data_IF_057806343278
#
_entry.id   IF_057806343278
#
_cell.length_a   1.000
_cell.length_b   1.000
_cell.length_c   1.000
_cell.angle_alpha   90.00
_cell.angle_beta   90.00
_cell.angle_gamma   90.00
#
_symmetry.space_group_name_H-M   'P 1'
#
loop_
_entity.id
_entity.type
_entity.pdbx_description
1 polymer ?
#
# COMPACT_ATOMS: atom_id res chain seq x y z
N UNK A 1 3.74 8.93 -13.00
CA UNK A 1 2.99 9.41 -11.86
C UNK A 1 2.84 10.39 -11.73
N UNK A 2 2.03 10.89 -10.31
CA UNK A 2 1.78 12.66 -10.25
C UNK A 2 3.54 12.86 -10.23
N UNK A 3 3.67 14.59 -10.19
CA UNK A 3 5.21 15.25 -9.79
C UNK A 3 5.93 13.99 -8.94
N UNK A 4 5.33 13.15 -8.03
CA UNK A 4 6.16 12.77 -6.96
C UNK A 4 5.83 10.65 -7.19
N UNK A 5 5.05 10.82 -8.37
CA UNK A 5 4.62 9.24 -8.66
C UNK A 5 3.51 8.53 -8.18
N UNK A 6 3.24 9.37 -6.96
CA UNK A 6 2.00 8.74 -5.84
C UNK A 6 0.45 9.10 -6.39
N UNK A 7 0.28 9.63 -7.71
CA UNK A 7 -0.80 10.07 -7.95
C UNK A 7 -1.92 8.60 -8.01
N UNK A 8 -1.11 7.09 -8.27
CA UNK A 8 -2.07 6.64 -8.73
C UNK A 8 -2.11 5.83 -6.90
N UNK A 9 -1.45 5.56 -6.44
CA UNK A 9 -1.45 5.48 -4.56
C UNK A 9 -3.17 5.91 -4.01
N UNK A 10 -2.70 7.36 -4.33
CA UNK A 10 -3.80 8.52 -3.51
C UNK A 10 -5.10 7.99 -4.29
N UNK A 11 -5.29 7.44 -5.13
CA UNK A 11 -6.68 6.96 -5.33
C UNK A 11 -7.18 5.40 -5.16
N UNK A 12 -5.85 4.72 -5.36
CA UNK A 12 -6.13 3.23 -5.16
C UNK A 12 -6.41 2.80 -3.14
N UNK A 13 -5.71 3.42 -2.92
CA UNK A 13 -5.65 2.89 -1.18
C UNK A 13 -6.88 3.33 -0.53
N UNK A 14 -7.02 4.52 -0.97
CA UNK A 14 -8.78 4.49 -0.21
C UNK A 14 -9.88 3.95 -0.75
N UNK A 15 -9.53 4.03 -1.88
CA UNK A 15 -10.95 3.10 -2.60
C UNK A 15 -11.04 1.56 -2.42
N UNK A 16 -9.77 0.91 -2.09
CA UNK A 16 -9.54 -0.54 -2.13
C UNK A 16 -10.47 -1.21 -0.91
N UNK A 17 -10.37 -0.50 -0.11
CA UNK A 17 -11.39 -0.62 1.25
C UNK A 17 -12.58 -1.44 1.16
N UNK A 18 -13.19 -0.29 0.07
CA UNK A 18 -15.06 -0.96 -0.60
C UNK A 18 -14.73 -2.12 -0.89
N UNK A 19 -13.70 -2.61 -1.74
CA UNK A 19 -13.29 -4.18 -2.61
C UNK A 19 -12.83 -5.00 -1.52
N UNK A 20 -12.51 -5.09 -0.64
CA UNK A 20 -12.01 -5.72 0.82
C UNK A 20 -12.95 -6.60 1.47
N UNK A 21 -12.68 -8.17 1.90
CA UNK A 21 -13.79 -8.35 2.80
C UNK A 21 -12.80 -7.90 4.18
N UNK A 22 -13.11 -8.36 5.09
CA UNK A 22 -12.51 -7.84 6.59
C UNK A 22 -11.27 -8.85 6.63
N UNK A 23 -10.38 -8.46 6.96
CA UNK A 23 -9.29 -8.67 7.24
C UNK A 23 -8.68 -9.04 5.62
N UNK A 24 -8.60 -8.31 5.01
CA UNK A 24 -9.04 -8.56 3.36
C UNK A 24 -7.37 -7.96 3.21
N UNK A 25 -6.83 -8.50 2.15
CA UNK A 25 -5.39 -8.21 2.03
C UNK A 25 -5.14 -6.90 0.89
N UNK A 26 -4.47 -5.70 0.38
CA UNK A 26 -4.03 -5.09 -0.68
C UNK A 26 -2.56 -5.52 -0.69
N UNK A 27 -2.41 -5.96 -2.32
CA UNK A 27 -0.92 -6.04 -2.70
C UNK A 27 -0.73 -5.35 -3.74
N UNK A 28 0.52 -4.56 -3.89
CA UNK A 28 1.01 -3.25 -4.75
C UNK A 28 1.91 -3.65 -5.07
N UNK A 29 2.73 -3.25 -6.37
CA UNK A 29 3.98 -2.63 -6.97
C UNK A 29 4.37 -1.06 -6.17
N UNK A 30 5.46 -1.50 -5.86
CA UNK A 30 5.95 -0.19 -5.43
C UNK A 30 7.28 0.25 -6.61
N UNK A 31 7.87 1.82 -6.74
CA UNK A 31 8.78 2.34 -6.92
C UNK A 31 10.09 2.42 -5.58
N UNK A 32 11.12 1.92 -5.95
CA UNK A 32 12.10 1.55 -4.72
C UNK A 32 12.87 2.80 -3.79
N UNK A 33 12.22 4.09 -4.08
CA UNK A 33 12.05 4.88 -3.23
C UNK A 33 10.90 5.48 -2.96
N UNK A 34 10.28 4.73 -3.56
CA UNK A 34 8.57 5.08 -3.00
C UNK A 34 8.19 4.37 -1.31
N UNK A 35 8.89 3.36 -0.50
CA UNK A 35 7.88 2.68 0.43
C UNK A 35 7.62 3.22 1.62
N UNK A 36 8.59 4.19 2.10
CA UNK A 36 8.40 5.10 3.12
C UNK A 36 6.75 6.13 2.65
N UNK A 37 6.67 6.76 1.99
CA UNK A 37 5.45 7.60 1.38
C UNK A 37 4.35 6.61 1.23
N UNK A 38 4.55 5.55 0.71
CA UNK A 38 3.39 4.00 0.63
C UNK A 38 2.96 3.73 1.62
N UNK A 39 3.91 3.68 2.67
CA UNK A 39 3.63 3.28 4.15
C UNK A 39 2.31 3.98 5.00
N UNK A 40 3.29 5.25 4.96
CA UNK A 40 2.48 6.49 5.63
C UNK A 40 0.97 6.72 4.68
N UNK A 41 0.66 6.39 3.29
CA UNK A 41 -0.79 6.49 2.81
C UNK A 41 -1.89 5.63 3.25
N UNK A 42 -1.04 4.03 3.32
CA UNK A 42 -1.66 2.64 4.03
C UNK A 42 -2.36 3.23 5.30
N UNK A 43 -1.36 3.86 6.11
CA UNK A 43 -1.49 4.18 7.81
C UNK A 43 -2.61 5.12 7.86
N UNK A 44 -2.80 6.37 7.15
CA UNK A 44 -3.40 6.97 6.98
C UNK A 44 -4.96 6.68 6.50
N UNK A 45 -4.93 5.09 6.33
CA UNK A 45 -6.18 4.61 5.42
C UNK A 45 -6.76 3.86 6.21
N UNK A 46 -5.92 3.78 7.40
CA UNK A 46 -6.78 2.24 8.51
C UNK A 46 -6.24 0.99 8.33
N UNK A 47 -5.40 0.81 6.91
CA UNK A 47 -4.23 -0.36 6.84
C UNK A 47 -3.54 -0.60 7.99
N UNK A 48 -3.41 -2.07 8.05
CA UNK A 48 -2.35 -2.50 9.17
C UNK A 48 -1.29 -3.62 8.60
N UNK A 49 -0.55 -4.38 9.40
CA UNK A 49 0.03 -5.42 9.30
C UNK A 49 1.50 -4.67 7.99
N UNK A 50 1.64 -4.25 7.39
CA UNK A 50 2.33 -3.52 6.22
C UNK A 50 3.65 -3.89 6.49
N UNK A 51 4.05 -4.86 5.65
CA UNK A 51 5.40 -5.06 5.36
C UNK A 51 5.73 -4.87 3.41
N UNK A 52 6.83 -4.60 3.78
CA UNK A 52 7.73 -4.87 2.14
C UNK A 52 8.95 -5.62 2.36
N UNK A 53 8.53 -5.69 0.74
CA UNK A 53 8.96 -7.22 0.15
C UNK A 53 10.06 -6.19 -0.57
N UNK A 54 11.21 -6.84 -0.82
CA UNK A 54 11.88 -6.46 -1.95
C UNK A 54 12.28 -7.48 -3.07
N UNK A 55 13.03 -7.39 -3.86
CA UNK A 55 12.97 -7.80 -5.14
C UNK A 55 14.57 -8.47 -5.28
N UNK A 56 14.76 -9.44 -5.85
CA UNK A 56 16.16 -10.29 -5.95
C UNK A 56 17.58 -9.41 -6.22
N UNK A 57 17.36 -7.95 -6.40
CA UNK A 57 18.13 -6.79 -7.18
C UNK A 57 18.39 -6.16 -4.89
N UNK A 58 17.04 -6.74 -4.44
CA UNK A 58 17.12 -5.89 -2.81
C UNK A 58 16.56 -4.66 -3.01
N UNK A 59 15.71 -4.49 -4.15
CA UNK A 59 15.29 -2.82 -3.78
C UNK A 59 13.91 -3.21 -3.21
N UNK A 60 13.43 -2.09 -3.03
CA UNK A 60 11.91 -2.21 -2.42
C UNK A 60 11.08 -2.22 -3.55
N UNK A 61 10.15 -3.09 -4.17
CA UNK A 61 9.23 -3.66 -4.76
C UNK A 61 7.73 -3.89 -4.44
N UNK A 62 7.66 -4.77 -3.45
CA UNK A 62 6.13 -5.17 -2.89
C UNK A 62 5.80 -4.30 -1.83
N UNK A 63 4.79 -3.65 -1.34
CA UNK A 63 3.95 -3.56 -0.35
C UNK A 63 2.61 -4.52 -0.18
N UNK A 64 2.54 -5.26 1.05
CA UNK A 64 1.43 -5.92 1.28
C UNK A 64 0.66 -5.32 2.55
N UNK A 65 -0.77 -4.85 2.77
CA UNK A 65 -1.52 -4.36 4.15
C UNK A 65 -2.38 -5.27 4.19
N UNK A 66 -3.22 -5.49 5.50
CA UNK A 66 -4.46 -5.85 5.56
C UNK A 66 -5.32 -4.81 6.15
N UNK A 67 -6.34 -4.79 5.23
CA UNK A 67 -7.37 -4.26 6.29
C UNK A 67 -8.38 -4.63 6.57
N UNK A 68 -8.72 -4.01 8.21
CA UNK A 68 -9.99 -4.78 9.23
C UNK A 68 -10.86 -3.76 9.38
N UNK A 69 -12.12 -4.40 8.80
CA UNK A 69 -13.26 -3.49 9.11
C UNK A 69 -13.51 -3.37 10.47
N UNK A 70 -13.35 -2.13 11.11
CA UNK A 70 -13.83 -1.54 12.10
C UNK A 70 -15.80 -1.74 12.24
N UNK A 71 -15.87 -2.83 13.05
CA UNK A 71 -17.53 -3.00 12.83
C UNK A 71 -18.21 -2.08 14.18
#
# INVERSE_FOLDING_TARGET
GGQDGLKIYRRIIPQAKDFLNDNGTLLMEIGYDQAKAIRQLLEQNQYSDIEIGKDLSGFDRVVKAIYRRQS
#
